data_IF_265734064138
#
_entry.id   IF_265734064138
#
_cell.length_a   1.000
_cell.length_b   1.000
_cell.length_c   1.000
_cell.angle_alpha   90.00
_cell.angle_beta   90.00
_cell.angle_gamma   90.00
#
_symmetry.space_group_name_H-M   'P 1'
#
loop_
_entity.id
_entity.type
_entity.pdbx_description
1 polymer ?
#
# COMPACT_ATOMS: atom_id res chain seq x y z
N UNK A 1 -10.20 3.32 2.75
CA UNK A 1 -8.68 2.50 2.42
C UNK A 1 -7.54 2.82 2.37
N UNK A 2 -6.02 2.52 2.74
CA UNK A 2 -5.34 3.08 3.15
C UNK A 2 -4.14 3.00 1.75
N UNK A 3 -3.99 4.12 1.54
CA UNK A 3 -2.41 4.61 0.67
C UNK A 3 -1.45 5.26 1.37
N UNK A 4 -0.15 4.99 1.61
CA UNK A 4 1.49 5.50 1.56
C UNK A 4 1.75 6.17 0.83
N UNK A 5 2.64 6.88 1.78
CA UNK A 5 3.84 7.61 1.62
C UNK A 5 5.19 7.79 2.46
N UNK A 6 6.21 7.65 2.30
CA UNK A 6 7.80 7.24 3.27
C UNK A 6 7.40 8.54 4.48
N UNK A 7 8.28 8.32 5.17
CA UNK A 7 8.23 8.98 6.89
C UNK A 7 8.44 10.03 7.09
N UNK A 8 7.87 10.64 8.18
CA UNK A 8 8.21 11.75 9.09
C UNK A 8 9.92 12.45 8.60
N UNK A 9 10.32 13.54 8.30
CA UNK A 9 11.32 14.20 7.93
C UNK A 9 12.01 14.39 9.52
N UNK A 10 11.01 14.50 10.50
CA UNK A 10 11.31 14.72 12.31
C UNK A 10 11.53 13.29 12.85
N UNK A 11 12.15 13.42 14.20
CA UNK A 11 12.43 12.43 14.96
C UNK A 11 11.08 12.66 15.44
N UNK A 12 10.88 11.06 16.19
CA UNK A 12 9.33 11.07 16.99
C UNK A 12 9.32 12.33 18.11
N UNK A 13 10.23 12.56 18.92
CA UNK A 13 10.25 13.39 19.97
C UNK A 13 9.90 15.14 19.53
N UNK A 14 10.33 15.25 18.28
CA UNK A 14 9.79 16.45 17.44
C UNK A 14 8.51 16.87 17.35
N UNK A 15 7.74 17.93 17.64
CA UNK A 15 6.45 18.68 18.09
C UNK A 15 5.80 17.96 16.60
N UNK A 16 6.74 18.98 15.64
CA UNK A 16 6.19 18.41 14.02
C UNK A 16 5.58 17.23 13.90
N UNK A 17 6.78 15.97 14.21
CA UNK A 17 6.23 14.54 13.93
C UNK A 17 4.69 14.55 14.57
N UNK A 18 4.68 15.04 16.38
CA UNK A 18 3.27 14.39 16.32
C UNK A 18 2.51 14.97 15.43
N UNK A 19 2.38 16.49 15.50
CA UNK A 19 1.43 17.15 14.40
C UNK A 19 1.12 16.36 13.41
N UNK A 20 2.00 16.05 12.64
CA UNK A 20 1.78 15.26 11.61
C UNK A 20 1.44 14.05 11.54
N UNK A 21 1.59 12.89 12.38
CA UNK A 21 1.54 12.00 12.61
C UNK A 21 -0.53 11.54 13.51
N UNK A 22 -0.64 13.06 13.78
CA UNK A 22 -1.80 13.35 14.92
C UNK A 22 -3.08 13.20 13.65
N UNK A 23 -2.01 13.83 12.52
CA UNK A 23 -3.43 14.57 11.19
C UNK A 23 -4.48 13.21 10.93
N UNK A 24 -6.26 13.39 11.31
CA UNK A 24 -6.97 12.61 10.85
C UNK A 24 -6.69 11.99 9.32
N UNK A 25 -6.06 12.80 8.58
CA UNK A 25 -6.01 12.18 7.05
C UNK A 25 -4.98 11.19 6.67
N UNK A 26 -4.18 11.30 8.03
CA UNK A 26 -2.72 10.30 7.85
C UNK A 26 -3.49 8.87 8.47
N UNK A 27 -3.91 7.66 7.88
CA UNK A 27 -4.14 6.51 8.34
C UNK A 27 -3.23 5.72 8.67
N UNK A 28 -2.18 5.95 7.94
CA UNK A 28 -1.03 4.51 8.58
C UNK A 28 0.48 5.48 8.57
N UNK A 29 1.47 5.04 9.26
CA UNK A 29 2.81 6.13 8.58
C UNK A 29 3.65 4.58 9.06
N UNK A 30 5.18 4.72 8.54
CA UNK A 30 6.40 3.28 8.83
C UNK A 30 7.14 4.48 9.65
N UNK A 31 7.00 3.13 10.43
CA UNK A 31 8.20 3.72 11.67
C UNK A 31 9.75 3.55 11.08
N UNK A 32 10.90 4.24 11.15
CA UNK A 32 11.91 3.96 10.33
C UNK A 32 12.72 2.89 11.50
N UNK A 33 13.06 1.53 11.12
CA UNK A 33 13.97 0.51 11.87
C UNK A 33 15.75 1.54 12.37
N UNK A 34 16.12 1.49 11.35
CA UNK A 34 17.24 2.59 11.77
C UNK A 34 17.03 3.91 11.07
N UNK A 35 18.15 4.99 11.61
CA UNK A 35 18.38 6.49 11.75
C UNK A 35 18.37 6.65 10.20
N UNK A 36 17.57 7.13 8.96
CA UNK A 36 17.83 7.52 8.00
C UNK A 36 19.20 8.29 7.56
N UNK A 37 19.23 8.91 8.22
CA UNK A 37 20.90 9.58 7.75
C UNK A 37 21.90 9.37 8.99
N UNK A 38 22.58 8.45 8.93
CA UNK A 38 23.61 8.19 10.11
C UNK A 38 24.73 8.89 9.90
N UNK A 39 24.66 8.65 11.80
CA UNK A 39 25.26 8.95 12.87
C UNK A 39 26.17 8.24 13.20
N UNK A 40 27.56 7.92 13.83
CA UNK A 40 27.83 6.61 14.19
C UNK A 40 27.23 6.33 15.04
N UNK A 41 27.35 4.96 15.59
CA UNK A 41 27.19 3.55 16.56
C UNK A 41 26.32 4.19 17.26
N UNK A 42 24.58 4.51 17.25
CA UNK A 42 23.28 4.49 17.90
C UNK A 42 22.12 4.01 17.18
N UNK A 43 21.78 2.72 16.27
CA UNK A 43 20.97 2.44 15.92
C UNK A 43 20.14 2.09 17.01
N UNK A 44 20.49 1.03 18.02
CA UNK A 44 19.48 0.63 19.01
C UNK A 44 18.85 1.64 19.55
N UNK A 45 19.93 2.67 20.25
CA UNK A 45 19.30 3.75 21.03
C UNK A 45 18.30 3.96 20.40
N UNK A 46 18.20 4.79 19.37
CA UNK A 46 17.44 5.19 18.22
C UNK A 46 16.19 4.58 18.42
N UNK A 47 16.06 3.41 17.89
CA UNK A 47 14.97 2.48 17.61
C UNK A 47 13.79 2.33 18.80
N UNK A 48 15.09 1.83 20.01
CA UNK A 48 14.13 2.25 21.51
C UNK A 48 13.61 3.16 21.66
N UNK A 49 13.88 4.42 21.57
CA UNK A 49 13.93 6.11 21.76
C UNK A 49 12.03 6.21 20.84
N UNK A 50 12.47 6.30 19.73
CA UNK A 50 11.35 6.16 18.68
C UNK A 50 9.77 5.33 19.31
N UNK A 51 9.92 4.21 19.99
CA UNK A 51 9.35 3.25 20.03
C UNK A 51 8.56 4.18 21.72
N UNK A 52 9.36 4.05 22.40
CA UNK A 52 9.23 5.06 24.06
C UNK A 52 8.52 5.94 23.74
N UNK A 53 8.84 6.88 22.74
CA UNK A 53 8.11 7.90 22.30
C UNK A 53 6.93 7.78 21.80
N UNK A 54 6.68 7.16 20.68
CA UNK A 54 5.55 7.40 19.36
C UNK A 54 4.34 6.04 20.61
N UNK A 55 4.75 5.12 21.72
CA UNK A 55 3.77 4.44 22.36
C UNK A 55 2.95 5.29 23.23
N UNK A 56 3.63 6.46 23.52
CA UNK A 56 2.70 7.12 24.55
C UNK A 56 1.92 8.18 23.54
N UNK A 57 1.67 8.05 22.56
CA UNK A 57 0.81 8.97 21.25
C UNK A 57 -0.28 8.27 21.40
N UNK A 58 -1.55 8.85 21.00
CA UNK A 58 -2.53 8.44 20.52
C UNK A 58 -2.78 7.64 19.46
N UNK A 59 -1.99 8.27 18.40
CA UNK A 59 -1.43 7.53 16.87
C UNK A 59 -0.74 6.47 16.93
N UNK A 60 -0.39 5.82 17.64
CA UNK A 60 0.34 4.41 17.89
C UNK A 60 -0.21 3.38 17.10
N UNK A 61 -1.08 3.49 17.39
CA UNK A 61 -2.01 2.10 16.59
C UNK A 61 -1.87 2.77 14.77
N UNK A 62 -1.37 4.01 14.31
CA UNK A 62 -1.67 4.25 12.88
C UNK A 62 0.02 3.63 12.59
N UNK A 63 1.24 3.05 13.55
CA UNK A 63 2.75 2.61 13.01
C UNK A 63 2.33 1.73 12.82
N UNK A 64 3.35 1.31 12.35
CA UNK A 64 3.92 -0.10 11.81
C UNK A 64 5.45 0.01 11.26
N UNK A 65 6.19 -1.49 11.04
CA UNK A 65 7.06 -0.95 11.05
C UNK A 65 7.72 -1.64 9.30
N UNK A 66 8.03 -0.74 8.16
CA UNK A 66 8.54 -1.69 7.02
C UNK A 66 9.76 -2.12 7.05
N UNK A 67 10.37 -3.31 7.40
CA UNK A 67 11.54 -3.71 7.79
C UNK A 67 12.06 -4.66 6.44
N UNK A 68 11.70 -4.94 5.38
CA UNK A 68 12.44 -5.53 4.08
C UNK A 68 11.27 -5.53 3.33
N UNK A 69 12.14 -5.27 1.77
CA UNK A 69 11.82 -5.31 0.45
C UNK A 69 11.82 -6.65 0.09
N UNK A 70 10.54 -7.48 0.02
CA UNK A 70 10.07 -8.92 -0.98
C UNK A 70 11.71 -9.35 -0.61
N UNK A 71 11.79 -10.21 0.70
CA UNK A 71 12.53 -11.39 0.77
C UNK A 71 12.48 -12.48 -0.35
N UNK A 72 13.47 -13.27 -0.50
CA UNK A 72 13.81 -14.33 -1.72
C UNK A 72 14.39 -15.42 -1.16
N UNK A 73 14.83 -15.26 0.20
CA UNK A 73 15.35 -16.55 0.66
C UNK A 73 15.60 -16.90 2.21
N UNK A 74 15.78 -17.96 2.84
CA UNK A 74 15.45 -18.11 4.21
C UNK A 74 16.11 -17.19 5.04
N UNK A 75 17.47 -16.71 4.48
CA UNK A 75 18.35 -16.06 5.47
C UNK A 75 18.11 -14.31 5.35
N UNK A 76 17.15 -13.77 4.61
CA UNK A 76 16.34 -12.85 4.64
C UNK A 76 15.13 -12.91 5.26
N UNK A 77 14.18 -13.98 4.99
CA UNK A 77 13.46 -14.08 5.92
C UNK A 77 13.81 -14.40 7.31
N UNK A 78 14.64 -15.16 7.78
CA UNK A 78 15.15 -15.25 9.09
C UNK A 78 15.43 -13.79 9.52
N UNK A 79 16.22 -12.37 9.00
CA UNK A 79 16.58 -11.67 9.65
C UNK A 79 15.36 -10.83 9.59
N UNK A 80 14.01 -10.50 8.78
CA UNK A 80 13.09 -10.30 8.94
C UNK A 80 12.16 -10.46 10.43
N UNK A 81 12.05 -11.96 10.65
CA UNK A 81 12.00 -12.51 12.11
C UNK A 81 12.77 -11.90 13.16
N UNK A 82 13.85 -11.93 13.30
CA UNK A 82 14.94 -11.08 14.25
C UNK A 82 14.83 -9.83 14.39
N UNK A 83 14.32 -9.16 13.52
CA UNK A 83 14.23 -7.81 13.05
C UNK A 83 12.82 -7.36 14.23
N UNK A 84 12.15 -8.13 13.71
CA UNK A 84 10.67 -8.15 14.12
C UNK A 84 10.71 -8.43 15.73
N UNK A 85 11.46 -9.40 15.89
CA UNK A 85 11.54 -10.15 17.62
C UNK A 85 11.84 -8.60 18.64
N UNK A 86 13.05 -8.10 18.08
CA UNK A 86 13.89 -7.22 18.52
C UNK A 86 12.77 -5.94 18.82
N UNK A 87 11.79 -5.50 17.87
CA UNK A 87 10.52 -4.40 17.82
C UNK A 87 9.67 -4.64 18.67
N UNK A 88 9.57 -6.30 18.89
CA UNK A 88 8.42 -6.86 19.84
C UNK A 88 8.77 -6.65 21.27
N UNK A 89 10.06 -6.63 21.41
CA UNK A 89 10.76 -7.01 22.95
C UNK A 89 10.52 -5.53 23.73
N UNK A 90 10.71 -4.49 22.61
CA UNK A 90 9.93 -2.96 23.01
C UNK A 90 8.96 -2.54 23.26
N UNK A 91 7.84 -3.82 22.09
CA UNK A 91 6.46 -2.84 21.46
C UNK A 91 5.54 -4.52 21.43
N UNK A 92 5.32 -5.31 22.26
CA UNK A 92 4.72 -6.45 21.50
C UNK A 92 3.53 -6.78 20.54
N UNK A 93 2.85 -5.01 21.02
CA UNK A 93 1.43 -4.67 20.12
C UNK A 93 2.18 -3.84 18.81
N UNK A 94 3.15 -3.74 18.03
CA UNK A 94 3.81 -3.25 17.14
C UNK A 94 3.63 -3.95 16.23
N UNK A 95 2.69 -3.47 14.81
CA UNK A 95 2.65 -4.14 13.96
C UNK A 95 3.92 -3.81 12.71
N UNK A 96 4.20 -5.47 12.36
CA UNK A 96 5.04 -4.93 11.23
C UNK A 96 4.95 -5.69 9.90
N UNK A 97 4.93 -5.28 8.95
CA UNK A 97 4.81 -4.67 7.57
C UNK A 97 5.95 -6.13 6.97
N UNK A 98 5.70 -7.00 5.51
CA UNK A 98 6.51 -7.56 4.83
C UNK A 98 6.03 -7.39 3.94
N UNK A 99 6.78 -6.86 2.85
CA UNK A 99 6.34 -7.09 1.22
C UNK A 99 6.93 -8.33 0.88
N UNK A 100 5.70 -9.40 -0.25
CA UNK A 100 6.75 -10.31 -0.92
C UNK A 100 5.95 -10.88 -1.76
N UNK A 101 6.47 -11.66 -3.16
CA UNK A 101 6.05 -12.09 -4.06
C UNK A 101 6.18 -13.26 -4.35
N UNK A 102 7.03 -13.89 -3.53
CA UNK A 102 7.08 -15.31 -3.55
C UNK A 102 7.49 -15.74 -2.24
N UNK A 103 7.67 -16.91 -1.83
CA UNK A 103 8.26 -17.66 -0.36
C UNK A 103 9.86 -17.80 -0.91
N UNK A 104 10.26 -18.73 0.21
CA UNK A 104 12.11 -18.32 0.35
C UNK A 104 12.55 -19.48 -0.76
N UNK A 105 13.06 -19.14 -1.90
CA UNK A 105 13.60 -19.86 -3.07
C UNK A 105 14.83 -21.30 -2.63
N UNK A 106 14.93 -20.97 -1.78
CA UNK A 106 16.23 -22.15 -1.04
C UNK A 106 15.30 -22.97 -0.17
N UNK A 107 14.35 -22.85 0.54
CA UNK A 107 13.53 -23.68 1.49
C UNK A 107 11.88 -23.67 1.19
N UNK A 108 11.55 -24.26 -0.09
CA UNK A 108 10.14 -23.58 -0.48
C UNK A 108 9.20 -24.23 0.71
N UNK A 109 8.05 -23.47 1.09
CA UNK A 109 6.97 -23.68 1.70
C UNK A 109 6.09 -24.76 1.32
N UNK A 110 6.03 -24.87 0.26
CA UNK A 110 5.28 -25.97 -0.34
C UNK A 110 5.58 -26.58 -1.77
N UNK A 111 5.16 -27.47 -2.42
CA UNK A 111 5.52 -27.93 -3.93
C UNK A 111 5.44 -27.10 -4.57
N UNK A 112 4.93 -26.38 -5.20
CA UNK A 112 4.47 -25.51 -5.96
C UNK A 112 4.99 -23.70 -5.64
N UNK A 113 5.38 -22.97 -6.70
CA UNK A 113 6.23 -21.58 -6.10
C UNK A 113 4.41 -20.62 -5.74
N UNK A 114 3.13 -20.66 -6.33
CA UNK A 114 2.10 -19.99 -5.54
C UNK A 114 1.54 -20.61 -4.49
N UNK A 115 1.81 -22.35 -4.24
CA UNK A 115 1.44 -22.25 -2.52
C UNK A 115 2.58 -21.90 -1.85
N UNK A 116 3.76 -21.82 -2.21
CA UNK A 116 4.85 -21.25 -1.32
C UNK A 116 4.42 -20.07 -0.75
N UNK A 117 4.22 -18.93 -2.09
CA UNK A 117 3.57 -18.06 -1.90
C UNK A 117 2.32 -17.81 -0.61
N UNK A 118 1.54 -18.71 -0.91
CA UNK A 118 0.38 -18.74 0.23
C UNK A 118 0.69 -18.81 1.46
N UNK A 119 1.86 -19.58 1.68
CA UNK A 119 2.42 -20.20 3.11
C UNK A 119 3.29 -19.15 3.50
N UNK A 120 3.47 -17.96 2.87
CA UNK A 120 4.11 -16.78 3.75
C UNK A 120 3.95 -16.46 5.17
N UNK A 121 2.37 -16.53 5.07
CA UNK A 121 1.74 -15.97 6.53
C UNK A 121 1.96 -16.83 7.75
N UNK A 122 2.03 -17.82 7.91
CA UNK A 122 2.24 -19.12 8.44
C UNK A 122 3.84 -19.23 8.86
N UNK A 123 4.55 -18.90 7.63
CA UNK A 123 6.16 -19.06 8.01
C UNK A 123 6.53 -17.82 8.67
N UNK A 124 5.62 -16.48 8.73
CA UNK A 124 6.01 -15.41 9.18
C UNK A 124 5.49 -15.04 10.66
N UNK A 125 4.51 -15.62 10.83
CA UNK A 125 3.89 -15.60 12.62
C UNK A 125 5.06 -16.08 13.42
N UNK A 126 4.70 -15.69 14.42
CA UNK A 126 3.79 -14.18 15.08
C UNK A 126 4.17 -12.89 14.50
N UNK A 127 5.45 -12.71 13.66
CA UNK A 127 6.13 -11.72 13.89
C UNK A 127 5.63 -10.52 12.25
N UNK A 128 4.97 -10.73 12.16
CA UNK A 128 4.38 -9.68 10.89
C UNK A 128 2.85 -9.93 11.28
N UNK A 129 2.10 -8.91 10.78
CA UNK A 129 0.85 -8.17 10.87
C UNK A 129 0.54 -7.68 9.50
N UNK A 130 0.92 -7.06 8.99
CA UNK A 130 0.61 -6.68 7.38
C UNK A 130 1.11 -7.31 6.74
N UNK A 131 0.68 -8.39 6.01
CA UNK A 131 1.11 -9.13 4.60
C UNK A 131 0.80 -8.22 3.39
N UNK A 132 2.10 -7.69 3.10
CA UNK A 132 1.94 -7.08 1.35
C UNK A 132 2.20 -7.65 0.38
N UNK A 133 0.86 -8.07 -0.75
CA UNK A 133 1.62 -8.87 -1.75
C UNK A 133 1.39 -8.35 -2.85
N UNK A 134 2.40 -9.12 -3.79
CA UNK A 134 2.27 -7.81 -5.32
C UNK A 134 1.32 -8.26 -5.84
N UNK A 135 0.22 -7.36 -6.81
CA UNK A 135 -1.03 -7.54 -7.43
C UNK A 135 -0.33 -8.44 -8.90
N UNK A 136 0.80 -8.59 -9.30
CA UNK A 136 1.57 -8.93 -10.66
C UNK A 136 1.55 -10.64 -10.03
N UNK A 137 1.63 -10.96 -8.83
CA UNK A 137 1.77 -12.64 -8.88
C UNK A 137 0.35 -12.94 -8.95
N UNK A 138 -0.81 -12.38 -8.33
CA UNK A 138 -2.34 -12.93 -8.55
C UNK A 138 -2.44 -12.79 -10.17
N UNK A 139 -2.05 -11.59 -10.94
CA UNK A 139 -2.34 -11.88 -12.39
C UNK A 139 -3.63 -11.81 -12.43
N UNK A 140 -4.94 -12.50 -13.68
CA UNK A 140 -6.07 -12.94 -13.32
C UNK A 140 -6.56 -13.66 -12.40
N UNK A 141 -6.00 -14.53 -11.76
CA UNK A 141 -6.44 -15.61 -10.85
C UNK A 141 -7.30 -14.83 -9.77
N UNK A 142 -7.86 -14.36 -9.87
CA UNK A 142 -9.04 -13.90 -8.52
C UNK A 142 -9.67 -15.03 -8.43
N UNK A 143 -9.55 -16.11 -8.79
CA UNK A 143 -10.28 -17.88 -7.81
C UNK A 143 -9.00 -18.21 -6.46
N UNK A 144 -7.64 -17.42 -6.68
CA UNK A 144 -6.44 -17.90 -5.80
C UNK A 144 -6.75 -16.95 -4.49
N UNK A 145 -7.61 -15.43 -4.76
CA UNK A 145 -7.95 -14.93 -3.79
C UNK A 145 -8.25 -15.64 -2.56
N UNK A 146 -9.15 -16.60 -2.45
CA UNK A 146 -9.51 -16.86 -1.32
C UNK A 146 -8.61 -17.98 -0.31
N UNK A 147 -7.82 -18.33 -1.45
CA UNK A 147 -6.19 -19.25 -0.55
C UNK A 147 -5.61 -18.29 -0.09
N UNK A 148 -5.60 -16.88 0.02
CA UNK A 148 -4.32 -15.88 0.67
C UNK A 148 -5.72 -15.47 1.87
N UNK A 149 -6.88 -15.17 1.27
CA UNK A 149 -7.66 -14.66 2.32
C UNK A 149 -7.81 -15.68 3.79
N UNK A 150 -8.08 -17.09 3.50
CA UNK A 150 -8.00 -18.23 4.14
C UNK A 150 -6.89 -18.73 4.89
N UNK A 151 -5.57 -18.48 4.35
CA UNK A 151 -4.22 -18.13 5.35
C UNK A 151 -4.22 -17.67 6.90
N UNK A 152 -4.67 -16.10 6.10
CA UNK A 152 -4.79 -14.91 7.35
C UNK A 152 -5.27 -14.99 8.55
N UNK A 153 -5.26 -14.76 9.84
CA UNK A 153 -5.77 -14.60 11.02
C UNK A 153 -6.14 -13.55 11.59
N UNK A 154 -7.55 -12.84 11.30
CA UNK A 154 -7.83 -11.64 11.55
C UNK A 154 -7.91 -11.38 13.10
N UNK A 155 -7.96 -12.67 14.71
CA UNK A 155 -7.78 -12.77 15.33
C UNK A 155 -6.69 -12.19 16.12
N UNK A 156 -5.20 -12.29 15.09
CA UNK A 156 -4.46 -11.98 15.28
C UNK A 156 -3.56 -10.35 14.66
N UNK A 157 -5.01 -10.05 14.51
CA UNK A 157 -4.75 -8.29 14.15
C UNK A 157 -3.86 -8.51 12.50
N UNK A 158 -4.18 -9.77 11.79
CA UNK A 158 -3.42 -9.83 10.61
C UNK A 158 -4.37 -8.92 9.44
N UNK A 159 -3.41 -7.98 8.63
CA UNK A 159 -4.18 -7.45 7.55
C UNK A 159 -3.48 -7.91 6.14
N UNK A 160 -4.10 -7.54 5.34
CA UNK A 160 -3.95 -8.43 3.67
C UNK A 160 -3.32 -6.79 2.30
N UNK A 161 -2.40 -6.67 2.75
CA UNK A 161 -2.04 -5.01 1.91
C UNK A 161 -1.86 -5.97 0.34
N UNK A 162 -2.06 -4.85 -0.62
CA UNK A 162 -1.69 -5.37 -1.84
C UNK A 162 -0.57 -4.25 -1.89
N UNK A 163 0.28 -4.10 -3.73
CA UNK A 163 0.96 -3.07 -4.18
C UNK A 163 1.40 -3.49 -5.76
N UNK A 164 1.20 -2.21 -6.24
CA UNK A 164 2.03 -2.29 -7.79
C UNK A 164 3.35 -1.70 -7.65
N UNK A 165 4.15 -1.87 -8.63
CA UNK A 165 4.85 -1.33 -9.10
C UNK A 165 5.28 -1.87 -10.50
N UNK A 166 6.50 -1.79 -11.28
CA UNK A 166 6.84 -1.79 -12.51
C UNK A 166 6.15 -2.99 -12.96
N UNK A 167 5.14 -3.77 -12.67
CA UNK A 167 3.86 -4.81 -12.40
C UNK A 167 3.02 -4.77 -11.83
N UNK A 168 1.95 -5.12 -12.20
CA UNK A 168 1.38 -5.90 -13.46
C UNK A 168 1.23 -4.59 -14.16
N UNK A 169 1.62 -4.67 -15.66
CA UNK A 169 1.19 -4.21 -17.02
C UNK A 169 0.10 -3.87 -17.90
N UNK A 170 0.06 -3.37 -18.71
CA UNK A 170 -1.61 -3.05 -19.48
C UNK A 170 -1.59 -4.83 -19.99
N UNK A 171 -2.98 -5.22 -19.82
CA UNK A 171 -4.44 -4.82 -19.64
C UNK A 171 -4.12 -4.34 -18.11
N UNK A 172 -3.45 -4.96 -17.29
CA UNK A 172 -3.76 -4.62 -15.91
C UNK A 172 -3.77 -3.73 -15.53
N UNK A 173 -4.66 -2.85 -14.15
CA UNK A 173 -4.21 -1.53 -13.32
C UNK A 173 -3.26 -1.26 -13.16
N UNK A 174 -2.70 -0.67 -13.17
CA UNK A 174 -1.17 0.37 -12.13
C UNK A 174 -1.18 1.41 -12.58
N UNK A 175 -0.56 2.64 -12.12
CA UNK A 175 -0.08 3.75 -11.69
C UNK A 175 0.90 4.51 -12.72
N UNK A 176 1.26 3.89 -13.54
CA UNK A 176 2.25 4.21 -14.77
C UNK A 176 1.98 5.40 -15.61
N UNK A 177 2.74 5.88 -16.24
CA UNK A 177 2.39 7.07 -16.84
C UNK A 177 1.75 7.16 -18.14
N UNK A 178 1.90 6.18 -18.79
CA UNK A 178 0.98 6.00 -20.11
C UNK A 178 -0.29 5.13 -20.27
N UNK A 179 -0.67 5.06 -18.68
CA UNK A 179 -1.89 4.47 -18.66
C UNK A 179 -3.42 5.37 -18.32
N UNK A 180 -4.41 4.88 -18.79
CA UNK A 180 -5.41 5.55 -18.51
C UNK A 180 -5.76 6.34 -17.49
N UNK A 181 -6.77 7.44 -16.98
CA UNK A 181 -7.14 7.11 -15.69
C UNK A 181 -8.15 6.48 -15.03
N UNK A 182 -8.67 5.47 -15.48
CA UNK A 182 -9.83 4.26 -15.11
C UNK A 182 -9.13 3.31 -14.88
N UNK A 183 -7.40 3.24 -15.47
CA UNK A 183 -6.93 1.92 -15.26
C UNK A 183 -6.09 2.55 -13.61
N UNK A 184 -5.78 4.17 -13.13
CA UNK A 184 -5.60 4.38 -12.51
C UNK A 184 -6.78 4.07 -10.87
N UNK A 185 -7.92 4.26 -11.04
CA UNK A 185 -8.78 4.22 -10.35
C UNK A 185 -9.01 2.60 -10.22
N UNK A 186 -8.69 1.32 -11.55
CA UNK A 186 -9.41 -0.13 -11.30
C UNK A 186 -8.41 -0.26 -10.13
N UNK A 187 -7.02 0.09 -9.78
CA UNK A 187 -6.34 -0.59 -9.02
C UNK A 187 -6.78 -0.69 -7.57
N UNK A 188 -7.42 0.50 -7.29
CA UNK A 188 -8.10 0.45 -5.84
C UNK A 188 -9.64 -0.63 -5.89
N UNK A 189 -10.30 -0.56 -7.37
CA UNK A 189 -11.48 -1.21 -7.12
C UNK A 189 -10.89 -2.59 -6.91
N UNK A 190 -9.85 -3.38 -7.49
CA UNK A 190 -9.20 -4.53 -7.38
C UNK A 190 -8.82 -4.82 -5.83
N UNK A 191 -8.14 -4.34 -5.64
CA UNK A 191 -8.21 -4.05 -3.40
C UNK A 191 -9.64 -4.24 -2.86
N UNK A 192 -10.07 -3.76 -3.07
CA UNK A 192 -11.75 -3.80 -2.86
C UNK A 192 -12.59 -5.18 -3.02
N UNK A 193 -12.83 -5.24 -3.89
CA UNK A 193 -12.98 -6.38 -4.59
C UNK A 193 -12.62 -7.88 -4.25
N UNK A 194 -11.54 -7.89 -4.00
CA UNK A 194 -9.98 -8.93 -3.86
C UNK A 194 -10.33 -9.03 -2.36
N UNK A 195 -10.95 -7.93 -1.31
CA UNK A 195 -10.99 -7.76 0.31
C UNK A 195 -9.51 -7.49 0.83
N UNK A 196 -8.68 -6.70 0.35
CA UNK A 196 -7.88 -6.24 0.76
C UNK A 196 -7.84 -5.24 1.45
N UNK A 197 -6.80 -4.45 2.76
CA UNK A 197 -7.40 -3.96 3.69
C UNK A 197 -6.54 -2.61 4.09
N UNK A 198 -5.55 -2.80 2.62
CA UNK A 198 -4.57 -1.41 2.82
C UNK A 198 -3.60 -1.48 1.23
N UNK A 199 -3.40 -1.05 0.61
CA UNK A 199 -2.38 -0.19 -0.43
C UNK A 199 -1.24 0.33 0.07
N UNK A 200 0.14 -0.29 -0.82
CA UNK A 200 1.30 0.12 -0.56
C UNK A 200 1.51 0.90 -1.73
N UNK A 201 2.38 1.56 -2.22
CA UNK A 201 3.16 2.16 -3.45
C UNK A 201 4.42 2.78 -2.76
N UNK A 202 5.02 2.17 -3.59
CA UNK A 202 6.39 2.42 -3.36
C UNK A 202 7.31 3.81 -3.17
N UNK A 203 6.41 4.34 -4.09
CA UNK A 203 6.98 5.78 -3.74
C UNK A 203 6.47 6.93 -4.91
N UNK A 204 6.51 8.01 -4.73
CA UNK A 204 5.66 9.53 -4.85
C UNK A 204 6.28 10.11 -5.26
N UNK A 205 7.76 10.30 -5.56
CA UNK A 205 8.86 11.28 -5.86
C UNK A 205 9.95 10.42 -6.07
N UNK A 206 10.01 9.49 -6.59
CA UNK A 206 11.64 8.45 -6.58
C UNK A 206 11.85 8.79 -8.43
N UNK A 207 12.35 10.36 -8.73
CA UNK A 207 13.39 10.45 -9.77
C UNK A 207 14.26 9.98 -10.20
N UNK A 208 14.71 9.59 -11.14
CA UNK A 208 16.32 9.18 -11.41
C UNK A 208 17.47 10.21 -10.91
N UNK A 209 17.27 11.50 -11.21
CA UNK A 209 18.12 12.35 -10.38
C UNK A 209 17.86 13.99 -10.83
N UNK A 210 17.15 14.40 -9.59
CA UNK A 210 17.33 16.10 -10.24
C UNK A 210 17.26 17.03 -8.62
N UNK A 211 18.64 17.54 -8.96
CA UNK A 211 19.30 17.87 -8.03
C UNK A 211 18.99 19.71 -7.90
N UNK A 212 18.36 20.27 -8.73
CA UNK A 212 18.21 21.62 -9.36
C UNK A 212 16.34 21.57 -9.34
N UNK A 213 15.68 22.33 -8.71
CA UNK A 213 14.04 22.82 -9.61
C UNK A 213 14.69 23.37 -10.77
N UNK A 214 13.54 23.52 -11.45
CA UNK A 214 13.16 23.33 -12.96
C UNK A 214 14.38 22.69 -14.31
N UNK A 215 15.06 21.28 -13.69
CA UNK A 215 15.44 20.95 -14.55
C UNK A 215 14.74 19.90 -14.94
N UNK A 216 14.75 19.16 -16.08
CA UNK A 216 14.43 18.52 -17.01
C UNK A 216 13.77 17.15 -16.17
N UNK A 217 12.12 16.59 -16.00
CA UNK A 217 11.51 15.47 -15.15
C UNK A 217 12.51 14.16 -15.92
N UNK A 218 13.35 13.50 -15.40
CA UNK A 218 13.49 12.36 -15.35
C UNK A 218 13.16 11.07 -14.55
N UNK A 219 12.68 10.07 -15.11
CA UNK A 219 12.01 9.35 -14.47
C UNK A 219 13.39 7.85 -14.57
N UNK A 220 12.91 7.31 -13.29
CA UNK A 220 14.32 6.38 -13.51
C UNK A 220 14.24 5.23 -14.47
N UNK A 221 15.47 4.84 -14.83
CA UNK A 221 15.94 4.11 -15.99
C UNK A 221 15.52 2.51 -15.54
N UNK A 222 15.03 1.47 -16.21
CA UNK A 222 14.70 0.26 -16.01
C UNK A 222 13.15 0.01 -15.22
N UNK A 223 12.33 1.20 -15.34
CA UNK A 223 10.74 1.15 -14.92
C UNK A 223 10.20 1.66 -15.46
N UNK A 224 8.76 1.43 -15.89
CA UNK A 224 8.09 2.04 -16.31
C UNK A 224 7.93 3.34 -16.40
N UNK A 225 7.76 4.51 -17.04
CA UNK A 225 7.27 5.92 -17.05
C UNK A 225 6.14 5.98 -16.24
N UNK A 226 6.66 6.94 -14.93
CA UNK A 226 6.22 7.23 -14.06
C UNK A 226 5.83 6.87 -12.45
N UNK A 227 6.40 5.26 -12.52
CA UNK A 227 6.69 4.20 -11.38
C UNK A 227 7.10 4.83 -10.78
N UNK A 228 6.69 5.42 -9.58
CA UNK A 228 7.55 6.19 -8.21
C UNK A 228 7.66 7.50 -8.33
N UNK A 229 6.44 7.66 -9.17
CA UNK A 229 6.65 9.49 -9.24
C UNK A 229 4.82 9.66 -9.34
N UNK A 230 4.32 10.72 -8.14
CA UNK A 230 3.24 11.37 -8.24
C UNK A 230 2.46 12.73 -7.75
N UNK A 231 4.16 12.68 -7.05
CA UNK A 231 4.13 14.59 -7.11
C UNK A 231 5.32 15.52 -7.74
N UNK A 232 5.38 16.34 -8.53
CA UNK A 232 6.02 17.05 -9.54
C UNK A 232 6.76 18.71 -8.87
N UNK A 233 8.26 18.92 -9.01
CA UNK A 233 8.50 19.71 -8.85
C UNK A 233 7.31 21.17 -9.20
N UNK A 234 7.17 22.05 -8.70
CA UNK A 234 5.64 23.33 -8.98
C UNK A 234 6.77 24.34 -9.81
N UNK A 235 8.29 24.09 -9.48
CA UNK A 235 8.82 25.54 -10.20
C UNK A 235 9.12 24.86 -11.87
N UNK A 236 9.03 23.96 -11.82
CA UNK A 236 8.58 23.27 -13.68
C UNK A 236 7.65 24.04 -14.46
N UNK A 237 6.10 24.18 -13.05
CA UNK A 237 4.81 24.64 -13.98
C UNK A 237 4.94 26.02 -13.69
N UNK A 238 5.04 26.14 -12.34
CA UNK A 238 4.96 27.70 -11.99
C UNK A 238 6.36 28.31 -11.14
N UNK A 239 6.07 29.44 -10.69
CA UNK A 239 6.78 30.46 -9.78
C UNK A 239 6.69 29.74 -8.27
N UNK A 240 5.90 28.78 -8.04
CA UNK A 240 5.83 28.15 -6.85
C UNK A 240 6.99 27.18 -6.31
N UNK A 241 7.73 26.99 -5.43
CA UNK A 241 8.15 26.21 -4.26
C UNK A 241 7.28 25.33 -3.98
N UNK A 242 6.49 24.82 -3.97
CA UNK A 242 5.45 24.14 -3.65
C UNK A 242 5.08 22.40 -4.75
N UNK A 243 4.86 21.23 -3.82
CA UNK A 243 4.84 20.19 -4.96
C UNK A 243 3.63 20.72 -5.44
N UNK A 244 3.28 19.96 -6.56
CA UNK A 244 1.78 19.82 -7.56
C UNK A 244 1.98 18.52 -7.43
N UNK A 245 0.21 17.77 -8.02
CA UNK A 245 -0.01 16.73 -8.18
C UNK A 245 -0.45 16.38 -8.84
N UNK A 246 -0.12 14.92 -9.62
CA UNK A 246 -0.20 14.66 -11.04
C UNK A 246 -1.38 14.26 -11.36
N UNK A 247 -2.26 14.81 -12.64
CA UNK A 247 -3.51 13.96 -12.84
C UNK A 247 -4.06 12.24 -12.58
N UNK A 248 -2.36 11.77 -12.36
CA UNK A 248 -2.80 10.28 -11.97
C UNK A 248 -2.84 10.52 -10.15
N UNK A 249 -2.38 10.84 -9.48
CA UNK A 249 -2.47 11.05 -7.94
C UNK A 249 -4.29 11.44 -7.66
N UNK A 250 -4.50 12.56 -8.86
CA UNK A 250 -6.28 12.60 -8.61
C UNK A 250 -7.24 11.88 -8.86
N UNK A 251 -6.40 10.77 -10.17
CA UNK A 251 -7.24 9.67 -10.20
C UNK A 251 -7.27 8.52 -9.32
N UNK A 252 -6.09 8.66 -8.91
CA UNK A 252 -6.50 7.88 -7.32
C UNK A 252 -6.66 8.04 -6.23
N UNK A 253 -6.84 9.50 -5.74
CA UNK A 253 -8.18 9.92 -4.95
C UNK A 253 -9.09 9.73 -5.57
N UNK A 254 -9.97 9.84 -6.70
CA UNK A 254 -11.22 9.34 -7.30
C UNK A 254 -11.73 7.42 -7.28
N UNK A 255 -10.63 7.38 -7.61
CA UNK A 255 -10.76 5.43 -7.08
C UNK A 255 -11.17 5.29 -5.69
N UNK A 256 -10.34 5.85 -4.72
CA UNK A 256 -10.59 5.95 -3.22
C UNK A 256 -11.56 6.37 -2.78
N UNK A 257 -12.06 7.39 -3.47
CA UNK A 257 -13.41 7.83 -3.21
C UNK A 257 -14.43 7.06 -3.75
N UNK A 258 -14.09 6.55 -4.46
CA UNK A 258 -15.35 4.98 -4.94
C UNK A 258 -15.52 3.91 -4.22
N UNK A 259 -14.39 3.64 -3.64
CA UNK A 259 -14.30 2.51 -2.39
C UNK A 259 -15.66 3.27 -1.25
N UNK A 260 -14.47 4.42 -0.98
CA UNK A 260 -15.87 4.84 0.38
C UNK A 260 -17.30 4.80 -0.31
N UNK A 261 -17.56 5.53 -1.12
CA UNK A 261 -19.06 4.68 -1.57
C UNK A 261 -19.46 3.56 -1.67
N UNK A 262 -18.76 2.81 -2.05
CA UNK A 262 -19.15 1.53 -2.18
C UNK A 262 -19.08 0.73 -0.64
N UNK A 263 -18.33 1.11 0.28
CA UNK A 263 -18.34 0.77 1.54
C UNK A 263 -19.80 1.42 2.30
N UNK A 264 -20.30 2.69 1.80
CA UNK A 264 -21.52 3.60 2.44
C UNK A 264 -22.38 2.01 1.91
N UNK A 265 -22.78 1.80 0.63
CA UNK A 265 -22.98 0.92 0.36
C UNK A 265 -23.65 -0.06 1.38
N UNK A 266 -22.50 -0.82 1.13
CA UNK A 266 -22.10 -2.58 1.75
C UNK A 266 -22.41 -2.36 3.25
N UNK A 267 -22.51 -1.01 3.97
CA UNK A 267 -22.62 -1.38 5.33
C UNK A 267 -24.23 -0.74 5.80
N UNK A 268 -24.76 -0.87 4.55
CA UNK A 268 -26.26 -0.80 4.84
C UNK A 268 -27.41 -2.02 4.09
N UNK A 269 -26.32 -2.39 2.96
CA UNK A 269 -27.16 -3.52 2.24
C UNK A 269 -25.84 -5.14 2.20
N UNK A 270 -24.27 -5.22 2.99
CA UNK A 270 -23.68 -6.27 2.84
C UNK A 270 -22.78 -6.00 1.93
N UNK A 271 -21.67 -6.38 1.93
CA UNK A 271 -20.58 -6.80 0.65
C UNK A 271 -20.90 -7.48 -0.15
N UNK A 272 -21.87 -8.56 -0.32
CA UNK A 272 -22.10 -8.78 -1.54
C UNK A 272 -22.89 -8.28 -2.24
N UNK A 273 -23.68 -7.64 -1.94
CA UNK A 273 -24.56 -6.10 -2.51
C UNK A 273 -23.54 -5.50 -3.04
N UNK A 274 -22.67 -5.00 -2.71
CA UNK A 274 -21.90 -4.20 -2.79
C UNK A 274 -21.05 -4.82 -4.17
N UNK A 275 -20.11 -5.96 -4.15
CA UNK A 275 -19.88 -6.61 -5.32
C UNK A 275 -20.62 -6.74 -6.07
N UNK A 276 -22.13 -6.99 -6.26
CA UNK A 276 -22.61 -7.15 -7.18
C UNK A 276 -23.16 -6.15 -7.69
N UNK A 277 -22.96 -4.68 -6.70
CA UNK A 277 -23.29 -3.41 -7.38
C UNK A 277 -22.27 -2.99 -8.79
N UNK A 278 -21.03 -3.69 -8.43
CA UNK A 278 -19.14 -3.41 -9.33
C UNK A 278 -19.58 -4.06 -10.56
N UNK A 279 -20.22 -5.09 -10.55
CA UNK A 279 -20.14 -6.30 -11.81
C UNK A 279 -21.64 -5.71 -12.40
N UNK A 280 -22.73 -5.63 -11.73
CA UNK A 280 -24.00 -4.78 -12.59
C UNK A 280 -23.93 -3.47 -13.06
N UNK A 281 -22.92 -2.89 -12.66
CA UNK A 281 -22.42 -1.57 -13.32
C UNK A 281 -21.14 -1.15 -13.86
N UNK A 282 -20.72 -2.07 -14.46
CA UNK A 282 -19.74 -2.57 -15.67
C UNK A 282 -18.48 -1.91 -14.82
N UNK A 283 -18.50 -1.66 -13.59
CA UNK A 283 -16.67 -0.69 -13.43
C UNK A 283 -16.03 -1.49 -13.19
N UNK A 284 -15.94 -2.55 -12.55
CA UNK A 284 -14.71 -4.05 -12.28
C UNK A 284 -15.40 -5.26 -12.10
N UNK A 285 -15.20 -5.96 -13.15
CA UNK A 285 -15.02 -7.47 -13.54
C UNK A 285 -14.03 -8.26 -13.03
N UNK A 286 -13.01 -8.36 -12.51
CA UNK A 286 -11.73 -8.56 -12.59
C UNK A 286 -10.13 -7.75 -13.25
N UNK A 287 -9.33 -8.00 -13.18
CA UNK A 287 -8.00 -7.39 -13.84
C UNK A 287 -7.59 -6.60 -14.76
N UNK A 288 -8.47 -7.66 -15.79
CA UNK A 288 -8.63 -7.17 -17.41
C UNK A 288 -9.88 -6.74 -17.74
N UNK A 289 -11.00 -6.98 -16.93
CA UNK A 289 -12.33 -6.51 -17.35
C UNK A 289 -12.83 -5.71 -16.41
N UNK A 290 -12.71 -4.05 -16.54
CA UNK A 290 -13.04 -3.11 -16.08
C UNK A 290 -13.29 -1.62 -17.41
N UNK A 291 -14.31 -1.20 -16.59
CA UNK A 291 -14.56 0.33 -17.59
C UNK A 291 -13.63 0.94 -18.03
N UNK A 292 -13.52 1.56 -19.44
CA UNK A 292 -13.00 2.56 -19.78
C UNK A 292 -13.23 3.47 -19.93
N UNK A 293 -14.67 3.72 -19.64
CA UNK A 293 -15.31 5.03 -19.82
C UNK A 293 -16.11 5.90 -18.17
N UNK A 294 -16.09 6.57 -18.23
CA UNK A 294 -16.91 7.18 -17.00
C UNK A 294 -18.47 7.06 -16.54
N UNK A 295 -19.21 6.60 -17.62
CA UNK A 295 -20.31 6.22 -17.62
C UNK A 295 -20.40 5.35 -16.34
N UNK A 296 -20.25 4.05 -16.48
CA UNK A 296 -20.41 2.93 -14.95
C UNK A 296 -20.26 3.23 -13.84
N UNK A 297 -19.30 4.29 -13.40
CA UNK A 297 -18.74 5.06 -12.62
C UNK A 297 -20.09 5.67 -11.95
N UNK A 298 -21.29 6.66 -12.84
CA UNK A 298 -21.67 7.44 -12.43
C UNK A 298 -23.06 6.98 -12.29
N UNK A 299 -23.32 6.01 -13.22
CA UNK A 299 -24.22 4.65 -12.48
C UNK A 299 -23.93 3.99 -11.18
N UNK A 300 -22.82 3.59 -10.86
CA UNK A 300 -22.87 3.01 -9.87
C UNK A 300 -23.03 3.70 -8.14
N UNK A 301 -22.68 5.11 -8.64
CA UNK A 301 -22.70 6.49 -7.72
C UNK A 301 -24.11 6.50 -7.85
N UNK A 302 -24.41 7.36 -8.69
CA UNK A 302 -26.20 6.97 -8.87
C UNK A 302 -27.15 6.05 -8.25
N UNK A 303 -27.02 4.85 -8.48
CA UNK A 303 -27.52 4.10 -7.66
C UNK A 303 -27.07 4.19 -5.61
N UNK A 304 -26.20 4.08 -5.59
CA UNK A 304 -25.54 4.28 -4.36
C UNK A 304 -26.32 5.56 -3.59
N UNK A 305 -26.12 6.71 -4.59
CA UNK A 305 -26.97 7.81 -3.82
C UNK A 305 -28.82 8.11 -3.69
N UNK A 306 -28.96 7.24 -4.59
CA UNK A 306 -30.43 6.83 -4.56
C UNK A 306 -31.04 5.91 -3.58
N UNK A 307 -29.95 4.84 -3.36
CA UNK A 307 -30.57 3.73 -2.58
C UNK A 307 -30.17 4.12 -0.75
N UNK A 308 -28.85 4.97 -0.67
CA UNK A 308 -28.94 5.44 0.78
C UNK A 308 -28.90 6.79 1.03
N UNK A 309 -29.60 7.37 0.17
CA UNK A 309 -30.59 8.46 0.84
C UNK A 309 -31.13 8.62 2.19
N UNK A 310 -30.74 9.40 3.08
CA UNK A 310 -31.55 9.25 4.59
C UNK A 310 -33.34 9.37 4.44
#
# INVERSE_FOLDING_TARGET
MRVLTYTCPWPASHPRADEYFADSRLAAYAVPYCQAVSGNDAAKDYLQKEIETLRTKSHWKKAYFYLWDEPLNLEQYDSVRNMASEIHAYAPDARILTTYYCGPSDAPLAPTPFEAFVKVPKFLRPHTQIYCTSEWVLGNREDLVKDIVSELQPENSEEWWTYVCMGPADPHPNWHLGMRGTQHRAVMWRVWKEGGTGFLYWGANCYEKATVPSAEIRFRRGLPPGDGVLFYPGEVFSSSHQPVASVRLERILSGLQDIEYLKLYASRYGRDEGLALLEKTGVYLGPERYTQEHMPIDMMRGEIFNTCRP
#
